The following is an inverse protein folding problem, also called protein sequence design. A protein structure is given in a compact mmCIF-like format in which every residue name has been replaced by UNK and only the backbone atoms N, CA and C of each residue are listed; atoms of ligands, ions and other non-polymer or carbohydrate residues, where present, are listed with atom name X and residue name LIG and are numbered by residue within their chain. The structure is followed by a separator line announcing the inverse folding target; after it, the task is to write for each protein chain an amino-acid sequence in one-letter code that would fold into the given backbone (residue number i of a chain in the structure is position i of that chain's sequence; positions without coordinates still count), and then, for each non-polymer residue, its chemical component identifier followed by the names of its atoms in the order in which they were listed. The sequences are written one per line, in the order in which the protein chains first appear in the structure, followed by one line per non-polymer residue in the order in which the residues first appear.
data_IF_412771632721
#
_entry.id   IF_412771632721
#
_cell.length_a   1.000
_cell.length_b   1.000
_cell.length_c   1.000
_cell.angle_alpha   90.00
_cell.angle_beta   90.00
_cell.angle_gamma   90.00
#
_symmetry.space_group_name_H-M   'P 1'
#
loop_
_entity.id
_entity.type
_entity.pdbx_description
1 polymer ?
#
# COMPACT_ATOMS: atom_id res chain seq x y z
N UNK A 1 -2.01 -17.83 -21.47
CA UNK A 1 -1.17 -16.76 -22.27
C UNK A 1 -0.14 -15.93 -21.52
N UNK A 2 0.77 -16.04 -21.86
CA UNK A 2 1.81 -14.83 -21.67
C UNK A 2 2.27 -13.73 -23.25
N UNK A 3 1.83 -12.55 -23.00
CA UNK A 3 2.24 -11.46 -24.15
C UNK A 3 2.99 -10.47 -23.46
N UNK A 4 3.74 -10.20 -24.56
CA UNK A 4 4.70 -8.65 -24.35
C UNK A 4 4.65 -8.20 -25.32
N UNK A 5 4.27 -6.85 -25.40
CA UNK A 5 4.19 -6.23 -26.56
C UNK A 5 5.34 -4.94 -25.81
N UNK A 6 6.22 -4.35 -27.05
CA UNK A 6 7.30 -3.51 -27.17
C UNK A 6 7.14 -1.98 -28.01
N UNK A 7 5.46 -1.90 -28.13
CA UNK A 7 5.42 -0.90 -28.90
C UNK A 7 5.92 -0.09 -28.06
N UNK A 8 6.71 1.09 -28.36
CA UNK A 8 7.23 2.31 -27.86
C UNK A 8 6.30 3.00 -27.29
N UNK A 9 6.36 3.63 -25.95
CA UNK A 9 4.92 4.23 -25.20
C UNK A 9 4.05 3.41 -24.97
N UNK A 10 4.11 2.37 -25.02
CA UNK A 10 2.67 1.44 -25.02
C UNK A 10 2.98 0.05 -24.73
N UNK A 11 4.53 0.04 -23.80
CA UNK A 11 4.38 -1.64 -23.12
C UNK A 11 3.73 -2.59 -22.44
N UNK A 12 3.68 -3.31 -22.57
CA UNK A 12 2.60 -4.10 -21.44
C UNK A 12 3.34 -5.13 -21.41
N UNK A 13 3.22 -5.77 -20.41
CA UNK A 13 3.01 -7.29 -19.88
C UNK A 13 1.93 -7.89 -19.61
N UNK A 14 1.16 -9.05 -20.09
CA UNK A 14 -0.01 -9.74 -19.82
C UNK A 14 0.59 -11.16 -19.48
N UNK A 15 -0.07 -11.48 -18.09
CA UNK A 15 -0.43 -13.14 -18.04
C UNK A 15 -1.42 -13.54 -17.78
N UNK A 16 -2.26 -14.27 -18.04
CA UNK A 16 -3.70 -14.54 -17.69
C UNK A 16 -3.98 -15.98 -18.50
N UNK A 17 -4.64 -16.78 -17.67
CA UNK A 17 -5.72 -18.27 -17.91
C UNK A 17 -6.91 -17.30 -17.93
N UNK A 18 -7.87 -18.35 -18.87
CA UNK A 18 -9.49 -18.08 -18.92
C UNK A 18 -9.86 -18.55 -17.16
N UNK A 19 -9.42 -19.41 -16.59
CA UNK A 19 -10.48 -19.82 -16.03
C UNK A 19 -10.54 -18.45 -14.94
N UNK A 20 -11.33 -19.24 -13.97
CA UNK A 20 -11.58 -17.65 -13.03
C UNK A 20 -12.69 -16.29 -13.71
N UNK A 21 -13.08 -16.70 -14.74
CA UNK A 21 -13.48 -15.45 -15.48
C UNK A 21 -12.34 -14.55 -16.21
N UNK A 22 -11.25 -15.14 -16.61
CA UNK A 22 -10.30 -14.57 -16.94
C UNK A 22 -8.91 -13.74 -15.93
N UNK A 23 -8.14 -14.60 -15.27
CA UNK A 23 -7.64 -14.58 -13.83
C UNK A 23 -6.00 -14.02 -14.69
N UNK A 24 -5.80 -12.77 -14.25
CA UNK A 24 -4.66 -12.30 -15.14
C UNK A 24 -3.76 -11.16 -13.90
N UNK A 25 -2.61 -10.96 -14.36
CA UNK A 25 -1.71 -9.86 -14.62
C UNK A 25 -1.00 -9.34 -15.13
N UNK A 26 -1.49 -7.65 -15.61
CA UNK A 26 -0.86 -6.88 -16.88
C UNK A 26 -0.41 -6.06 -16.15
N UNK A 27 0.57 -5.56 -16.37
CA UNK A 27 1.44 -4.62 -16.28
C UNK A 27 1.73 -3.09 -17.39
N UNK A 28 2.12 -1.93 -16.96
CA UNK A 28 2.62 -0.87 -18.15
C UNK A 28 0.75 -0.49 -18.56
N UNK A 29 0.81 -0.22 -20.31
CA UNK A 29 -0.29 0.05 -21.10
C UNK A 29 -1.41 -1.10 -21.17
N UNK A 30 -2.17 -0.77 -20.36
CA UNK A 30 -3.61 -1.83 -20.11
C UNK A 30 -3.97 -1.88 -21.18
N UNK A 31 -4.29 -2.82 -22.05
CA UNK A 31 -5.69 -2.83 -23.35
C UNK A 31 -6.54 -4.18 -23.32
N UNK A 32 -7.50 -3.69 -23.87
CA UNK A 32 -8.84 -4.45 -23.84
C UNK A 32 -8.47 -5.39 -24.74
N UNK A 33 -9.98 -6.10 -25.31
CA UNK A 33 -9.76 -7.22 -26.25
C UNK A 33 -9.51 -6.58 -27.86
N UNK A 34 -9.71 -5.37 -28.01
CA UNK A 34 -9.52 -4.26 -29.24
C UNK A 34 -8.45 -3.67 -29.35
N UNK A 35 -7.47 -3.92 -28.03
CA UNK A 35 -6.17 -3.57 -27.68
C UNK A 35 -6.38 -1.52 -27.67
N UNK A 36 -7.77 -1.37 -27.87
CA UNK A 36 -7.97 -0.34 -26.55
C UNK A 36 -7.31 -0.03 -25.42
N UNK A 37 -7.21 1.42 -24.81
CA UNK A 37 -6.55 1.57 -23.62
C UNK A 37 -7.60 1.79 -22.72
N UNK A 38 -7.02 1.16 -21.49
CA UNK A 38 -8.00 0.56 -20.52
C UNK A 38 -7.97 1.11 -18.74
N UNK A 39 -6.96 1.16 -19.20
CA UNK A 39 -5.79 1.72 -17.92
C UNK A 39 -4.06 1.67 -17.71
N UNK A 40 -3.57 2.10 -17.28
CA UNK A 40 -2.32 2.22 -17.06
C UNK A 40 -1.46 1.64 -15.51
N UNK A 41 -0.59 1.33 -15.41
CA UNK A 41 0.13 1.08 -14.30
C UNK A 41 0.27 -1.04 -13.76
N UNK A 42 -0.18 -1.39 -12.84
CA UNK A 42 -0.76 -3.04 -12.56
C UNK A 42 -2.02 -3.28 -12.37
N UNK A 43 -2.35 -4.03 -13.20
CA UNK A 43 -4.20 -4.73 -12.08
C UNK A 43 -3.84 -6.10 -12.43
N UNK A 44 -3.45 -6.63 -10.77
CA UNK A 44 -4.40 -8.33 -10.64
C UNK A 44 -5.41 -8.25 -10.61
N UNK A 45 -6.32 -9.32 -11.34
CA UNK A 45 -8.06 -9.15 -11.66
C UNK A 45 -8.16 -10.77 -11.14
N UNK A 46 -9.16 -11.05 -10.86
CA UNK A 46 -10.07 -12.42 -10.98
C UNK A 46 -11.58 -12.09 -10.97
N UNK A 47 -12.50 -13.00 -11.63
CA UNK A 47 -14.03 -13.48 -10.88
C UNK A 47 -13.89 -14.14 -9.79
N UNK A 48 -12.76 -15.12 -9.46
CA UNK A 48 -12.90 -15.77 -8.61
C UNK A 48 -12.23 -15.48 -6.96
N UNK A 49 -11.82 -16.08 -6.21
CA UNK A 49 -10.57 -15.69 -4.84
C UNK A 49 -9.72 -14.88 -5.11
N UNK A 50 -9.46 -14.03 -4.60
CA UNK A 50 -8.07 -13.63 -4.61
C UNK A 50 -7.56 -13.05 -3.25
N UNK A 51 -6.29 -13.91 -2.65
CA UNK A 51 -5.57 -13.74 -1.44
C UNK A 51 -4.14 -13.10 -1.82
N UNK A 52 -3.68 -12.18 -0.71
CA UNK A 52 -2.38 -11.31 -0.77
C UNK A 52 -1.95 -12.28 0.65
N UNK A 53 -0.79 -12.64 0.66
CA UNK A 53 -0.37 -13.34 1.81
C UNK A 53 1.09 -12.75 2.05
N UNK A 54 1.98 -12.78 3.25
CA UNK A 54 3.05 -12.59 3.39
C UNK A 54 3.29 -12.61 5.07
N UNK A 55 4.30 -13.70 4.83
CA UNK A 55 4.01 -13.90 6.66
C UNK A 55 5.17 -13.07 7.10
N UNK A 56 5.85 -12.11 6.39
CA UNK A 56 6.22 -11.22 7.07
C UNK A 56 6.12 -9.65 7.62
N UNK A 57 4.92 -9.93 6.73
CA UNK A 57 3.91 -8.56 6.82
C UNK A 57 3.35 -8.35 5.37
N UNK A 58 2.78 -6.90 4.96
CA UNK A 58 2.59 -6.42 3.69
C UNK A 58 2.03 -5.22 3.88
N UNK A 59 2.92 -4.62 2.95
CA UNK A 59 3.15 -2.87 3.05
C UNK A 59 2.18 -2.23 1.26
N UNK A 60 0.96 -2.26 1.61
CA UNK A 60 -0.01 -1.47 0.86
C UNK A 60 0.59 -0.13 0.48
N UNK A 61 0.91 0.64 -0.45
CA UNK A 61 1.60 2.56 -0.85
C UNK A 61 1.27 3.02 -1.47
N UNK A 62 0.54 4.28 -2.16
CA UNK A 62 0.14 4.78 -2.88
C UNK A 62 1.50 6.13 -2.71
N UNK A 63 2.57 5.84 -1.51
CA UNK A 63 3.41 7.07 -1.87
C UNK A 63 5.04 6.75 -3.15
N UNK A 64 4.88 7.97 -4.02
CA UNK A 64 5.45 7.73 -5.09
C UNK A 64 7.43 6.98 -4.50
N UNK A 65 7.44 6.00 -5.49
CA UNK A 65 8.88 5.29 -5.87
C UNK A 65 9.23 5.30 -7.05
N UNK A 66 9.91 6.52 -7.79
CA UNK A 66 10.15 6.64 -8.91
C UNK A 66 10.98 5.86 -9.54
N UNK A 67 10.80 5.40 -10.58
CA UNK A 67 11.67 4.33 -11.13
C UNK A 67 12.38 2.94 -10.27
N UNK A 68 11.69 3.04 -9.16
CA UNK A 68 11.95 1.56 -8.17
C UNK A 68 13.47 2.32 -7.70
N UNK A 69 13.85 3.33 -7.17
CA UNK A 69 14.91 4.15 -6.81
C UNK A 69 14.46 3.84 -4.83
N UNK A 70 14.93 3.09 -4.35
CA UNK A 70 14.67 2.72 -3.07
C UNK A 70 15.14 1.63 -2.42
N UNK A 71 14.20 0.91 -1.32
CA UNK A 71 14.11 -0.03 -0.78
C UNK A 71 12.58 -0.48 -1.11
N UNK A 72 12.27 -1.69 -1.59
CA UNK A 72 10.89 -2.50 -1.33
C UNK A 72 10.31 -1.99 -0.47
N UNK A 73 10.61 -1.90 1.15
CA UNK A 73 9.76 -1.52 1.88
C UNK A 73 10.29 -0.39 2.74
N UNK A 74 10.41 0.59 1.37
CA UNK A 74 10.76 2.13 2.03
C UNK A 74 9.48 2.83 2.65
N UNK A 75 9.62 3.33 3.91
CA UNK A 75 8.71 3.51 4.56
C UNK A 75 8.96 5.14 5.36
N UNK A 76 9.76 5.97 5.18
CA UNK A 76 10.18 7.42 5.78
C UNK A 76 9.30 8.12 5.65
N UNK A 77 7.93 8.39 4.94
CA UNK A 77 7.30 9.19 4.42
C UNK A 77 6.35 8.52 5.78
N UNK A 78 5.79 7.62 5.64
CA UNK A 78 5.03 6.68 6.91
C UNK A 78 5.54 6.95 8.16
N UNK A 79 6.66 6.99 8.32
CA UNK A 79 7.38 7.55 9.66
C UNK A 79 7.21 8.96 10.07
N UNK A 80 7.58 9.71 8.99
CA UNK A 80 7.36 10.76 9.43
C UNK A 80 5.99 11.94 9.38
N UNK A 81 4.77 10.90 8.70
CA UNK A 81 3.47 11.18 9.18
C UNK A 81 2.80 10.70 10.64
N UNK A 82 3.47 9.43 10.81
CA UNK A 82 3.27 8.68 12.46
C UNK A 82 3.46 9.90 13.41
N UNK A 83 4.76 10.17 13.27
CA UNK A 83 5.68 10.96 14.47
C UNK A 83 4.75 12.44 14.51
N UNK A 84 4.40 12.96 13.70
CA UNK A 84 3.15 13.93 13.46
C UNK A 84 2.01 13.71 14.13
N UNK A 85 1.56 12.31 14.04
CA UNK A 85 0.19 12.30 14.57
C UNK A 85 0.45 11.85 16.39
N UNK A 86 1.51 11.33 16.30
CA UNK A 86 1.86 10.78 17.64
C UNK A 86 2.09 12.61 18.50
N UNK A 87 2.66 13.27 18.16
CA UNK A 87 2.57 14.91 18.68
C UNK A 87 1.32 15.12 19.09
N UNK A 88 0.32 15.32 17.60
CA UNK A 88 -1.07 15.61 17.70
C UNK A 88 -1.64 14.99 18.88
N UNK A 89 -1.58 13.93 19.23
CA UNK A 89 -2.17 12.88 19.99
C UNK A 89 -1.84 12.94 21.81
N UNK A 90 -1.05 13.09 21.78
CA UNK A 90 -0.11 13.34 23.07
C UNK A 90 -0.90 15.07 23.51
N UNK A 91 -0.51 15.71 22.44
CA UNK A 91 -1.44 17.38 22.33
C UNK A 91 -2.93 17.36 23.19
N UNK A 92 -3.59 16.43 22.76
CA UNK A 92 -4.52 16.02 22.69
C UNK A 92 -4.73 15.28 24.25
N UNK A 93 -4.40 14.31 24.06
CA UNK A 93 -4.34 14.01 25.69
C UNK A 93 -3.90 14.82 26.67
N UNK A 94 -3.30 15.90 26.78
CA UNK A 94 -2.86 16.84 27.76
C UNK A 94 -4.23 17.65 27.97
N UNK A 95 -4.63 18.38 26.81
CA UNK A 95 -5.39 19.27 26.67
C UNK A 95 -6.79 18.34 27.77
N UNK A 96 -7.44 16.83 27.12
CA UNK A 96 -8.30 16.41 28.30
C UNK A 96 -8.27 16.29 29.70
N UNK A 97 -6.41 16.14 29.71
CA UNK A 97 -6.51 16.08 31.66
C UNK A 97 -7.00 17.49 32.18
N UNK A 98 -6.12 18.44 31.18
CA UNK A 98 -6.42 19.54 31.62
C UNK A 98 -8.04 20.09 31.74
N UNK A 99 -8.72 19.30 31.14
CA UNK A 99 -10.43 19.50 31.02
C UNK A 99 -11.20 19.22 31.75
N UNK A 100 -10.18 17.80 32.74
CA UNK A 100 -11.13 17.23 33.70
C UNK A 100 -11.65 15.90 32.82
N UNK A 101 -11.41 15.97 31.69
CA UNK A 101 -11.69 14.76 30.66
C UNK A 101 -10.76 13.74 31.12
N UNK A 102 -11.16 12.56 30.81
CA UNK A 102 -10.46 11.04 30.77
C UNK A 102 -9.55 11.14 29.66
N UNK A 103 -8.17 11.10 29.81
CA UNK A 103 -6.63 11.37 29.07
C UNK A 103 -6.85 10.05 28.05
N UNK A 104 -6.53 9.69 27.10
CA UNK A 104 -6.81 8.76 25.91
C UNK A 104 -5.25 7.95 26.55
N UNK A 105 -4.88 6.77 26.22
CA UNK A 105 -4.02 6.01 26.84
C UNK A 105 -3.60 5.97 25.44
N UNK A 106 -2.43 7.45 24.94
CA UNK A 106 -1.69 7.79 23.98
C UNK A 106 -0.33 7.18 24.10
N UNK A 107 0.06 7.07 24.89
CA UNK A 107 1.49 6.25 25.21
C UNK A 107 1.94 4.87 24.67
N UNK A 108 0.71 3.76 24.97
CA UNK A 108 0.63 2.48 24.83
C UNK A 108 0.17 2.45 23.34
N UNK A 109 -0.44 3.11 23.04
CA UNK A 109 -1.05 3.06 21.65
C UNK A 109 -0.01 3.48 19.87
N UNK A 110 1.19 4.52 20.36
CA UNK A 110 2.47 4.57 20.32
C UNK A 110 2.71 3.80 20.11
N UNK A 111 3.27 2.86 21.32
CA UNK A 111 4.65 2.31 22.00
C UNK A 111 4.08 1.07 20.61
N UNK A 112 3.09 0.46 20.61
CA UNK A 112 2.24 -0.65 20.01
C UNK A 112 2.60 0.00 18.20
N UNK A 113 2.77 0.81 17.78
CA UNK A 113 2.37 1.34 16.58
C UNK A 113 3.76 1.15 16.04
N UNK A 114 4.84 1.74 16.94
CA UNK A 114 6.36 1.93 16.51
C UNK A 114 6.92 0.57 16.16
N UNK A 115 6.69 0.04 17.31
CA UNK A 115 6.94 -1.70 17.67
C UNK A 115 6.63 -2.46 16.44
N UNK A 116 5.28 -2.72 15.47
CA UNK A 116 4.68 -3.11 14.78
C UNK A 116 5.12 -2.71 13.51
N UNK A 117 5.84 -1.41 13.23
CA UNK A 117 6.18 -0.73 12.25
C UNK A 117 7.63 -0.52 12.16
N UNK A 118 8.47 -0.71 12.92
CA UNK A 118 9.76 -0.84 12.32
C UNK A 118 10.49 -2.40 11.68
N UNK A 119 10.13 -1.53 10.07
CA UNK A 119 10.91 -2.75 8.96
C UNK A 119 9.68 -3.88 8.65
N UNK A 120 8.58 -3.82 9.23
CA UNK A 120 8.05 -5.22 9.45
C UNK A 120 8.04 -6.36 10.17
N UNK A 121 8.80 -5.76 11.32
CA UNK A 121 9.36 -6.77 12.13
C UNK A 121 8.36 -7.96 12.36
N UNK A 122 7.10 -7.77 12.91
CA UNK A 122 6.26 -8.39 12.87
C UNK A 122 4.96 -8.62 11.38
N UNK A 123 4.31 -9.88 11.49
CA UNK A 123 3.11 -10.14 10.55
C UNK A 123 2.24 -8.94 10.59
N UNK A 124 2.62 -7.66 10.08
CA UNK A 124 1.45 -6.78 10.37
C UNK A 124 0.61 -6.46 8.62
N UNK A 125 -0.06 -5.50 8.87
CA UNK A 125 -0.58 -5.27 7.56
C UNK A 125 -0.19 -3.72 7.95
N UNK A 126 0.64 -3.23 6.60
CA UNK A 126 0.47 -1.09 6.32
C UNK A 126 -0.15 -0.76 5.18
N UNK A 127 -0.78 0.14 5.52
CA UNK A 127 -1.22 0.85 4.42
C UNK A 127 -1.21 2.46 4.78
N UNK A 128 -1.14 3.19 3.68
CA UNK A 128 -0.63 4.47 3.80
C UNK A 128 -0.50 4.99 1.96
N UNK A 129 -1.52 6.36 2.28
CA UNK A 129 -1.65 6.83 0.83
C UNK A 129 -1.27 8.37 1.15
N UNK A 130 -0.46 9.50 1.08
CA UNK A 130 -0.25 10.92 1.14
C UNK A 130 -1.42 11.67 0.91
N UNK A 131 -2.26 11.31 0.05
CA UNK A 131 -3.31 12.13 -0.16
C UNK A 131 -4.68 11.28 0.44
N UNK A 132 -4.60 10.43 1.35
CA UNK A 132 -5.59 9.81 1.70
C UNK A 132 -5.66 8.12 1.59
N UNK A 133 -5.76 7.84 3.04
CA UNK A 133 -6.15 6.51 3.26
C UNK A 133 -7.34 6.47 4.41
#
# INVERSE_FOLDING_TARGET
KLRLDDTRGQEHIKLATEYGGKSQLNLGHLVDSERQPRGEGFELRTDSYGTLRAGKGLFISADAQPMAQGKVLEMDAVISEMSGLQEMAQKLSDDAQTAKAAPADVEAQIALLQQSLDALKQAVLLMHAPQGA
#
